data_IF_122430476247
#
_entry.id   IF_122430476247
#
_cell.length_a   1.000
_cell.length_b   1.000
_cell.length_c   1.000
_cell.angle_alpha   90.00
_cell.angle_beta   90.00
_cell.angle_gamma   90.00
#
_symmetry.space_group_name_H-M   'P 1'
#
loop_
_entity.id
_entity.type
_entity.pdbx_description
1 polymer ?
#
# COMPACT_ATOMS: atom_id res chain seq x y z
N UNK A 1 5.97 -1.01 -31.01
CA UNK A 1 4.95 -1.36 -29.97
C UNK A 1 5.24 -2.09 -29.14
N UNK A 2 5.87 -2.68 -27.99
CA UNK A 2 5.92 -3.78 -27.14
C UNK A 2 6.88 -4.71 -27.58
N UNK A 3 6.71 -6.12 -28.02
CA UNK A 3 7.15 -7.40 -28.53
C UNK A 3 7.82 -7.17 -29.92
N UNK A 4 7.02 -6.02 -31.15
CA UNK A 4 7.46 -5.84 -32.31
C UNK A 4 8.26 -5.19 -32.50
N UNK A 5 8.91 -4.09 -30.99
CA UNK A 5 9.94 -3.58 -31.17
C UNK A 5 11.68 -4.72 -31.47
N UNK A 6 12.46 -4.12 -32.83
CA UNK A 6 13.77 -4.82 -33.22
C UNK A 6 14.85 -4.40 -32.44
N UNK A 7 14.41 -3.68 -31.21
CA UNK A 7 15.83 -3.24 -30.53
C UNK A 7 16.50 -4.11 -29.56
N UNK A 8 17.54 -4.48 -29.52
CA UNK A 8 18.15 -5.36 -28.35
C UNK A 8 18.98 -4.57 -27.55
N UNK A 9 18.87 -4.72 -25.64
CA UNK A 9 20.03 -4.08 -25.26
C UNK A 9 21.42 -4.72 -25.37
N UNK A 10 22.65 -4.02 -25.36
CA UNK A 10 23.75 -4.91 -25.60
C UNK A 10 24.29 -5.92 -24.29
N UNK A 11 23.90 -6.52 -24.55
CA UNK A 11 24.10 -7.80 -23.76
C UNK A 11 24.53 -9.17 -24.22
N UNK A 12 24.81 -10.15 -23.68
CA UNK A 12 25.28 -11.69 -24.31
C UNK A 12 24.04 -12.34 -25.14
N UNK A 13 24.88 -12.27 -26.20
CA UNK A 13 23.41 -12.52 -27.37
C UNK A 13 23.88 -13.97 -27.07
N UNK A 14 24.87 -14.92 -26.51
CA UNK A 14 24.81 -16.04 -26.31
C UNK A 14 23.62 -17.20 -26.34
N UNK A 15 23.52 -18.31 -27.43
CA UNK A 15 22.84 -19.14 -27.14
C UNK A 15 22.78 -20.09 -25.87
N UNK A 16 23.77 -20.72 -25.40
CA UNK A 16 23.77 -21.15 -24.15
C UNK A 16 22.38 -20.91 -23.14
N UNK A 17 22.10 -21.89 -22.29
CA UNK A 17 21.71 -22.03 -21.29
C UNK A 17 21.98 -20.33 -19.87
N UNK A 18 23.01 -20.23 -20.08
CA UNK A 18 23.69 -19.14 -19.36
C UNK A 18 23.08 -17.65 -19.96
N UNK A 19 23.52 -17.72 -21.38
CA UNK A 19 23.08 -16.34 -21.72
C UNK A 19 21.52 -16.56 -21.77
N UNK A 20 20.47 -17.37 -21.87
CA UNK A 20 19.24 -17.51 -21.95
C UNK A 20 18.62 -16.91 -20.78
N UNK A 21 19.39 -17.47 -19.00
CA UNK A 21 18.83 -17.37 -17.82
C UNK A 21 19.77 -16.03 -17.48
N UNK A 22 20.67 -15.12 -18.22
CA UNK A 22 21.01 -13.75 -17.90
C UNK A 22 19.80 -12.86 -18.26
N UNK A 23 19.53 -13.02 -19.47
CA UNK A 23 18.50 -12.14 -20.43
C UNK A 23 17.09 -11.91 -20.07
N UNK A 24 16.83 -13.78 -19.25
CA UNK A 24 15.44 -13.71 -18.62
C UNK A 24 15.40 -12.91 -17.44
N UNK A 25 16.49 -13.27 -16.86
CA UNK A 25 16.61 -12.60 -15.40
C UNK A 25 16.78 -10.75 -15.56
N UNK A 26 17.29 -10.28 -16.74
CA UNK A 26 17.25 -8.69 -16.87
C UNK A 26 16.17 -8.20 -17.34
N UNK A 27 15.39 -9.04 -18.15
CA UNK A 27 14.12 -8.57 -18.59
C UNK A 27 12.98 -8.67 -17.45
N UNK A 28 13.39 -9.77 -16.26
CA UNK A 28 12.38 -9.70 -15.26
C UNK A 28 13.15 -9.15 -14.04
N UNK A 29 13.50 -8.51 -13.98
CA UNK A 29 14.13 -8.13 -12.62
C UNK A 29 13.80 -6.98 -12.64
N UNK A 30 13.37 -5.82 -13.28
CA UNK A 30 12.53 -4.69 -12.84
C UNK A 30 11.10 -4.91 -12.83
N UNK A 31 10.38 -6.22 -13.23
CA UNK A 31 9.29 -6.54 -12.29
C UNK A 31 8.99 -6.78 -10.96
N UNK A 32 10.38 -7.61 -10.65
CA UNK A 32 10.16 -7.54 -9.22
C UNK A 32 10.23 -6.46 -8.59
N UNK A 33 11.19 -5.36 -8.59
CA UNK A 33 11.31 -3.81 -8.48
C UNK A 33 9.94 -3.35 -8.40
N UNK A 34 9.31 -3.41 -9.71
CA UNK A 34 8.15 -3.31 -9.60
C UNK A 34 7.06 -3.62 -8.65
N UNK A 35 6.84 -4.88 -8.08
CA UNK A 35 6.31 -5.25 -6.89
C UNK A 35 6.38 -4.77 -6.14
N UNK A 36 8.04 -5.13 -5.37
CA UNK A 36 8.82 -4.21 -4.21
C UNK A 36 8.08 -3.01 -4.13
N UNK A 37 8.02 -1.94 -5.13
CA UNK A 37 7.51 -0.51 -4.76
C UNK A 37 5.85 -0.71 -4.86
N UNK A 38 5.18 -1.93 -5.24
CA UNK A 38 3.63 -1.57 -4.96
C UNK A 38 3.41 -2.10 -3.47
N UNK A 39 4.20 -3.04 -2.86
CA UNK A 39 4.09 -3.58 -1.74
C UNK A 39 4.50 -2.08 -0.39
N UNK A 40 5.66 -1.65 -0.86
CA UNK A 40 5.60 -0.22 -0.50
C UNK A 40 4.67 1.00 -0.73
N UNK A 41 4.08 0.93 -1.53
CA UNK A 41 3.02 1.97 -2.09
C UNK A 41 1.48 1.63 -0.89
N UNK A 42 1.65 0.59 -1.03
CA UNK A 42 0.34 0.09 -0.56
C UNK A 42 0.41 -0.15 1.08
N UNK A 43 1.72 -0.11 1.35
CA UNK A 43 1.85 0.14 3.18
C UNK A 43 1.65 1.58 3.72
N UNK A 44 2.36 2.27 2.09
CA UNK A 44 2.05 3.83 2.98
C UNK A 44 0.47 4.59 2.91
N UNK A 45 -0.04 4.22 1.68
CA UNK A 45 -1.32 4.53 1.53
C UNK A 45 -2.23 3.88 2.24
N UNK A 46 -2.10 2.65 2.96
CA UNK A 46 -2.93 2.08 3.60
C UNK A 46 -2.43 2.82 5.32
N UNK A 47 -1.41 2.89 5.61
CA UNK A 47 -0.95 3.69 7.06
C UNK A 47 -1.68 5.24 6.98
N UNK A 48 -1.54 5.82 5.98
CA UNK A 48 -2.48 7.46 5.67
C UNK A 48 -3.66 6.98 6.05
N UNK A 49 -4.45 6.13 5.54
CA UNK A 49 -6.06 5.68 5.56
C UNK A 49 -5.62 5.48 7.12
N UNK A 50 -5.34 4.57 7.46
CA UNK A 50 -5.37 4.15 8.97
C UNK A 50 -5.27 5.50 9.59
N UNK A 51 -4.40 6.59 9.45
CA UNK A 51 -4.11 7.54 10.38
C UNK A 51 -5.41 8.59 9.98
N UNK A 52 -6.00 9.06 8.83
CA UNK A 52 -7.26 9.58 8.97
C UNK A 52 -8.40 8.91 9.37
N UNK A 53 -8.53 7.72 9.82
CA UNK A 53 -9.65 6.97 10.04
C UNK A 53 -9.59 7.31 11.73
N UNK A 54 -8.23 6.93 12.08
CA UNK A 54 -7.77 7.04 13.61
C UNK A 54 -8.15 8.40 14.41
N UNK A 55 -7.82 9.71 13.54
CA UNK A 55 -7.73 10.82 13.47
C UNK A 55 -9.50 11.41 13.94
N UNK A 56 -10.42 10.63 12.67
CA UNK A 56 -11.62 10.60 12.46
C UNK A 56 -12.36 10.29 13.94
N UNK A 57 -11.55 9.81 15.01
CA UNK A 57 -12.35 8.62 16.51
C UNK A 57 -12.26 10.17 17.38
N UNK A 58 -11.50 11.70 17.16
CA UNK A 58 -10.88 12.66 18.01
C UNK A 58 -12.49 13.11 17.48
N UNK A 59 -13.19 13.55 16.41
CA UNK A 59 -13.98 14.86 15.96
C UNK A 59 -15.37 14.16 16.33
N UNK A 60 -15.50 12.78 16.03
CA UNK A 60 -16.78 11.98 15.81
C UNK A 60 -16.99 10.77 16.53
N UNK A 61 -17.96 9.87 16.53
CA UNK A 61 -18.49 9.06 17.30
C UNK A 61 -18.41 8.24 16.34
N UNK A 62 -17.90 6.89 16.34
CA UNK A 62 -17.75 6.45 14.90
C UNK A 62 -17.63 4.66 16.09
N UNK A 63 -18.23 3.50 14.92
CA UNK A 63 -18.36 2.04 15.08
C UNK A 63 -16.73 1.61 14.68
N UNK A 64 -15.40 0.96 15.75
CA UNK A 64 -14.91 0.06 15.50
C UNK A 64 -14.97 -0.43 14.45
N UNK A 65 -13.96 -1.26 13.53
CA UNK A 65 -14.32 -2.37 12.40
C UNK A 65 -14.05 -3.62 13.20
N UNK A 66 -15.07 -4.30 13.36
CA UNK A 66 -14.88 -5.75 13.79
C UNK A 66 -15.41 -7.28 12.70
N UNK A 67 -15.07 -7.99 12.76
CA UNK A 67 -15.16 -9.05 11.84
C UNK A 67 -16.42 -9.78 11.89
N UNK A 68 -17.47 -9.02 13.05
CA UNK A 68 -18.69 -9.93 13.34
C UNK A 68 -19.43 -8.94 14.15
N UNK A 69 -19.99 -7.98 13.59
CA UNK A 69 -21.15 -6.82 14.30
C UNK A 69 -22.46 -7.39 14.71
N UNK A 70 -22.77 -8.61 15.02
CA UNK A 70 -24.01 -9.10 14.64
C UNK A 70 -24.94 -8.39 16.12
N UNK A 71 -24.89 -7.46 16.99
CA UNK A 71 -25.24 -7.00 18.04
C UNK A 71 -25.10 -6.30 19.01
N UNK A 72 -24.35 -5.16 17.72
CA UNK A 72 -23.34 -4.06 18.29
C UNK A 72 -23.59 -2.86 16.89
N UNK A 73 -23.09 -1.71 17.38
CA UNK A 73 -22.98 -0.61 16.53
C UNK A 73 -21.80 -0.17 16.23
N UNK A 74 -21.14 -1.82 15.88
CA UNK A 74 -19.62 -1.33 15.06
C UNK A 74 -20.40 -1.85 13.22
N UNK A 75 -19.30 -1.62 12.81
CA UNK A 75 -18.67 -1.86 11.45
C UNK A 75 -18.49 -3.00 10.82
N UNK A 76 -18.46 -3.63 10.11
CA UNK A 76 -17.52 -5.07 9.35
C UNK A 76 -16.54 -4.54 9.25
N UNK A 77 -15.50 -5.40 9.42
CA UNK A 77 -14.25 -4.83 8.99
C UNK A 77 -14.14 -5.00 7.61
N UNK A 78 -13.35 -4.61 6.61
CA UNK A 78 -13.09 -5.14 5.31
C UNK A 78 -12.32 -6.08 5.00
N UNK A 79 -12.55 -6.96 4.42
CA UNK A 79 -11.63 -8.09 4.18
C UNK A 79 -10.05 -7.92 3.61
N UNK A 80 -10.23 -6.33 2.53
CA UNK A 80 -8.74 -5.87 2.77
C UNK A 80 -8.13 -5.08 3.46
N UNK A 81 -7.31 -4.66 4.08
CA UNK A 81 -6.83 -3.65 5.09
C UNK A 81 -7.26 -2.34 4.46
N UNK A 82 -7.29 -1.77 3.99
CA UNK A 82 -7.80 -0.60 3.14
C UNK A 82 -9.25 -0.91 2.58
N UNK A 83 -10.11 0.19 2.43
CA UNK A 83 -11.86 0.16 1.56
C UNK A 83 -11.07 -0.19 0.17
N UNK A 84 -12.11 -0.85 -0.26
CA UNK A 84 -12.27 -1.15 -1.88
C UNK A 84 -11.78 0.11 -2.53
N UNK A 85 -12.32 0.95 -2.69
CA UNK A 85 -12.11 2.13 -3.29
C UNK A 85 -10.73 2.71 -3.58
N UNK A 86 -9.93 2.54 -2.90
CA UNK A 86 -8.58 2.60 -3.13
C UNK A 86 -7.96 1.65 -3.54
N UNK A 87 -7.94 0.23 -2.74
CA UNK A 87 -7.13 -1.00 -3.44
C UNK A 87 -8.12 -1.65 -4.57
N UNK A 88 -8.54 -1.16 -5.15
CA UNK A 88 -8.64 -2.15 -6.85
C UNK A 88 -8.25 -1.37 -7.84
N UNK A 89 -8.40 0.24 -7.51
CA UNK A 89 -7.47 1.18 -8.70
C UNK A 89 -5.94 0.66 -8.36
N UNK A 90 -5.50 0.60 -6.94
CA UNK A 90 -3.97 0.78 -7.14
C UNK A 90 -3.82 -0.51 -7.03
N UNK A 91 -4.80 -2.03 -7.21
CA UNK A 91 -4.39 -3.30 -7.58
C UNK A 91 -4.50 -2.76 -9.13
N UNK A 92 -5.26 -2.58 -9.92
CA UNK A 92 -5.80 -2.80 -11.27
C UNK A 92 -4.39 -1.89 -12.04
N UNK A 93 -4.04 -0.82 -11.25
CA UNK A 93 -2.78 0.04 -11.82
C UNK A 93 -1.67 -0.23 -11.95
N UNK A 94 -1.37 -1.15 -10.48
CA UNK A 94 0.00 -2.22 -10.58
C UNK A 94 -0.31 -3.60 -11.44
N UNK A 95 -1.14 -3.58 -11.92
CA UNK A 95 -1.12 -4.99 -13.18
C UNK A 95 -1.42 -4.31 -14.58
N UNK A 96 -1.64 -3.17 -14.63
CA UNK A 96 -1.36 -2.22 -15.60
C UNK A 96 0.31 -2.01 -16.00
N UNK A 97 0.87 -1.73 -15.29
CA UNK A 97 1.92 -0.66 -15.47
C UNK A 97 2.87 -2.46 -15.39
N UNK A 98 2.41 -3.47 -14.71
CA UNK A 98 3.30 -4.65 -14.61
C UNK A 98 3.55 -5.49 -16.46
N UNK A 99 2.02 -4.97 -16.86
CA UNK A 99 1.56 -5.52 -18.37
C UNK A 99 2.45 -4.27 -19.48
N UNK A 100 2.14 -2.64 -19.10
CA UNK A 100 3.41 -1.96 -19.55
C UNK A 100 4.63 -2.60 -19.64
N UNK A 101 5.17 -2.96 -18.58
CA UNK A 101 6.65 -2.87 -18.38
C UNK A 101 7.18 -4.21 -19.05
N UNK A 102 6.48 -5.48 -19.43
CA UNK A 102 6.44 -6.45 -20.49
C UNK A 102 6.37 -6.34 -21.65
N UNK A 103 5.69 -5.21 -21.97
CA UNK A 103 5.95 -4.51 -23.38
C UNK A 103 7.17 -3.96 -23.38
N UNK A 104 7.60 -2.70 -22.66
CA UNK A 104 8.91 -2.58 -22.53
C UNK A 104 10.11 -3.15 -22.55
N UNK A 105 10.29 -3.92 -22.25
CA UNK A 105 11.71 -5.12 -21.75
C UNK A 105 11.09 -6.59 -21.64
N UNK A 106 11.37 -7.32 -22.90
CA UNK A 106 11.09 -8.81 -22.99
C UNK A 106 12.38 -9.44 -23.64
N UNK A 107 12.17 -10.96 -23.48
CA UNK A 107 13.24 -11.93 -24.04
C UNK A 107 12.89 -12.27 -25.28
N UNK A 108 14.46 -11.62 -26.09
CA UNK A 108 14.19 -12.20 -27.78
C UNK A 108 15.18 -13.54 -28.10
N UNK A 109 14.37 -14.15 -28.57
CA UNK A 109 14.90 -15.73 -28.68
C UNK A 109 14.57 -16.28 -29.88
N UNK A 110 15.64 -16.19 -30.98
CA UNK A 110 16.01 -16.32 -32.48
C UNK A 110 16.69 -17.13 -32.62
N UNK A 111 16.23 -18.36 -33.11
CA UNK A 111 16.76 -19.60 -33.55
C UNK A 111 16.25 -19.41 -35.52
N UNK A 112 17.30 -19.59 -35.57
CA UNK A 112 17.64 -20.07 -37.21
C UNK A 112 18.08 -21.31 -37.12
N UNK A 113 17.69 -22.17 -38.36
CA UNK A 113 17.62 -23.84 -38.12
C UNK A 113 17.58 -24.21 -40.28
N UNK A 114 18.66 -24.69 -39.97
CA UNK A 114 18.62 -25.48 -41.25
C UNK A 114 17.61 -26.37 -41.98
N UNK A 115 17.91 -26.80 -42.80
CA UNK A 115 16.86 -27.58 -43.48
C UNK A 115 17.00 -29.07 -42.72
N UNK A 116 18.41 -29.35 -42.40
CA UNK A 116 18.28 -30.60 -41.53
C UNK A 116 17.92 -30.24 -39.91
N UNK A 117 17.61 -29.40 -39.21
CA UNK A 117 17.32 -28.84 -38.58
C UNK A 117 18.45 -28.36 -37.18
N UNK A 118 19.44 -28.44 -37.94
CA UNK A 118 20.94 -28.02 -37.44
C UNK A 118 20.45 -26.72 -36.94
N UNK A 119 20.95 -25.93 -35.76
CA UNK A 119 21.05 -24.93 -35.47
C UNK A 119 22.22 -23.45 -36.20
N UNK A 120 21.95 -22.67 -36.47
CA UNK A 120 22.70 -21.47 -37.17
C UNK A 120 23.48 -20.92 -35.72
N UNK A 121 24.92 -20.80 -36.80
CA UNK A 121 25.51 -19.57 -35.53
C UNK A 121 25.20 -18.13 -35.29
N UNK A 122 23.81 -17.79 -36.18
CA UNK A 122 23.66 -16.66 -36.26
C UNK A 122 22.23 -16.50 -35.25
N UNK A 123 22.01 -18.21 -34.56
CA UNK A 123 20.77 -17.88 -33.67
C UNK A 123 21.55 -16.95 -32.28
N UNK A 124 19.98 -15.99 -31.57
CA UNK A 124 20.55 -14.95 -31.01
C UNK A 124 19.90 -15.14 -29.52
N UNK A 125 19.87 -14.79 -28.71
CA UNK A 125 18.91 -14.74 -27.48
C UNK A 125 19.70 -13.22 -26.69
N UNK A 126 18.92 -12.85 -26.64
CA UNK A 126 18.95 -11.09 -25.91
C UNK A 126 17.61 -10.47 -25.13
N UNK A 127 17.52 -9.77 -24.81
CA UNK A 127 16.71 -8.82 -23.91
C UNK A 127 16.78 -7.90 -24.66
N UNK A 128 15.33 -7.51 -25.52
CA UNK A 128 14.62 -6.77 -26.27
C UNK A 128 14.33 -5.47 -25.62
N UNK A 129 13.95 -4.36 -25.76
CA UNK A 129 13.13 -3.09 -25.16
C UNK A 129 12.47 -1.96 -26.27
N UNK A 130 11.42 -1.64 -25.75
CA UNK A 130 10.72 -0.58 -26.84
C UNK A 130 10.62 0.74 -26.20
N UNK A 131 11.65 1.33 -26.74
CA UNK A 131 11.05 3.01 -26.30
C UNK A 131 10.08 3.63 -26.56
N UNK A 132 9.16 3.12 -26.95
CA UNK A 132 7.46 3.87 -26.84
C UNK A 132 6.76 3.17 -25.66
N UNK A 133 6.77 2.05 -25.23
CA UNK A 133 6.12 1.40 -24.15
C UNK A 133 7.19 2.06 -22.84
N UNK A 134 8.56 1.55 -22.98
CA UNK A 134 9.01 2.80 -22.13
C UNK A 134 8.69 3.81 -22.02
N UNK A 135 8.95 4.77 -22.59
CA UNK A 135 8.09 5.89 -22.52
C UNK A 135 6.51 6.28 -21.68
N UNK A 136 5.78 5.23 -22.36
CA UNK A 136 4.29 5.31 -21.82
C UNK A 136 4.51 4.75 -20.60
N UNK A 137 5.20 3.39 -19.60
CA UNK A 137 5.32 3.29 -18.63
C UNK A 137 5.76 3.94 -17.67
N UNK A 138 6.52 4.64 -17.95
CA UNK A 138 7.54 5.68 -17.55
C UNK A 138 6.50 6.92 -16.79
N UNK A 139 5.80 7.48 -18.19
CA UNK A 139 4.69 8.47 -17.67
C UNK A 139 4.19 8.13 -16.49
N UNK A 140 3.12 7.17 -16.92
CA UNK A 140 2.33 6.07 -16.23
C UNK A 140 2.51 6.15 -14.47
N UNK A 141 3.73 5.57 -14.51
CA UNK A 141 4.66 5.59 -13.35
C UNK A 141 4.89 6.66 -12.62
N UNK A 142 5.38 7.77 -13.19
CA UNK A 142 5.98 9.22 -12.55
C UNK A 142 4.28 10.10 -12.00
N UNK A 143 3.58 9.65 -12.54
CA UNK A 143 1.59 10.06 -12.20
C UNK A 143 1.29 9.42 -11.18
N UNK A 144 1.54 8.14 -11.09
CA UNK A 144 1.65 7.05 -9.91
C UNK A 144 1.96 7.96 -8.77
N UNK A 145 3.42 8.26 -8.80
CA UNK A 145 4.26 8.72 -7.64
C UNK A 145 4.00 9.74 -7.32
N UNK A 146 3.60 10.86 -8.37
CA UNK A 146 3.10 12.36 -8.00
C UNK A 146 2.02 12.66 -7.26
N UNK A 147 0.95 11.68 -7.37
CA UNK A 147 -0.22 11.90 -6.58
C UNK A 147 -0.07 11.27 -5.37
N UNK A 148 0.73 10.18 -5.29
CA UNK A 148 1.09 9.95 -3.55
C UNK A 148 1.79 10.57 -2.83
N UNK A 149 2.73 11.30 -3.42
CA UNK A 149 3.48 12.10 -2.71
C UNK A 149 2.99 13.32 -2.25
N UNK A 150 1.40 13.80 -3.26
CA UNK A 150 0.03 14.53 -2.97
C UNK A 150 0.02 14.75 -1.96
N UNK A 151 -0.65 13.11 -1.97
CA UNK A 151 -1.63 13.06 -1.31
C UNK A 151 -0.86 12.53 0.52
N UNK A 152 0.52 12.44 0.61
CA UNK A 152 1.42 12.74 1.91
C UNK A 152 1.71 14.18 2.34
N UNK A 153 1.57 14.84 1.40
CA UNK A 153 2.20 16.39 1.21
C UNK A 153 0.62 16.95 1.22
N UNK A 154 -0.51 16.82 1.74
CA UNK A 154 -1.85 17.03 2.26
C UNK A 154 -1.89 16.90 3.74
N UNK A 155 -1.35 17.68 4.59
CA UNK A 155 -1.23 17.60 6.24
C UNK A 155 -2.46 17.34 6.69
N UNK A 156 -2.48 16.74 7.61
CA UNK A 156 -4.19 16.16 8.41
C UNK A 156 -3.79 16.61 9.41
N UNK A 157 -5.23 17.86 9.86
CA UNK A 157 -4.69 18.20 11.54
C UNK A 157 -4.82 17.40 12.67
N UNK A 158 -4.27 16.96 12.81
CA UNK A 158 -3.84 15.77 13.78
C UNK A 158 -4.62 16.43 15.28
N UNK A 159 -5.53 16.05 16.36
CA UNK A 159 -5.87 16.08 17.83
C UNK A 159 -5.63 14.70 18.52
N UNK A 160 -5.75 13.65 17.83
CA UNK A 160 -4.92 12.61 18.31
C UNK A 160 -3.61 12.13 18.18
N UNK A 161 -3.11 11.68 19.22
CA UNK A 161 -1.42 10.78 18.82
C UNK A 161 -1.83 9.97 17.68
N UNK A 162 -0.63 9.98 17.19
CA UNK A 162 -0.59 9.11 15.71
C UNK A 162 -0.43 7.66 16.13
N UNK A 163 -1.33 6.79 16.07
CA UNK A 163 -1.25 5.77 16.46
C UNK A 163 0.58 4.70 15.67
N UNK A 164 0.06 5.32 14.45
CA UNK A 164 0.90 4.80 13.57
C UNK A 164 2.03 3.47 13.92
N UNK A 165 0.71 2.53 13.81
CA UNK A 165 1.13 0.48 14.11
C UNK A 165 1.83 0.47 15.03
N UNK A 166 1.62 1.60 16.03
CA UNK A 166 2.38 1.11 17.30
C UNK A 166 1.34 0.82 18.19
N UNK A 167 1.48 -0.40 18.76
CA UNK A 167 0.07 -1.18 19.60
C UNK A 167 0.15 -0.66 20.75
N UNK A 168 1.45 0.15 21.59
CA UNK A 168 1.14 0.86 22.87
C UNK A 168 0.52 1.93 23.02
N UNK A 169 0.82 3.07 21.80
CA UNK A 169 -0.44 4.10 21.57
C UNK A 169 -1.47 3.68 21.31
N UNK A 170 -1.98 2.36 20.58
CA UNK A 170 -3.62 1.93 20.68
C UNK A 170 -4.34 1.12 22.12
N UNK A 171 -3.10 0.68 22.78
CA UNK A 171 -3.56 0.22 24.15
C UNK A 171 -3.76 1.18 24.71
N UNK A 172 -2.67 2.07 24.89
CA UNK A 172 -3.40 3.55 25.97
C UNK A 172 -4.85 4.09 25.37
N UNK A 173 -5.02 3.84 24.32
CA UNK A 173 -6.52 4.64 23.68
C UNK A 173 -7.59 3.72 24.45
N UNK A 174 -7.16 2.84 24.08
CA UNK A 174 -8.32 1.64 24.52
C UNK A 174 -8.74 1.23 25.75
N UNK A 175 -8.04 2.08 26.82
CA UNK A 175 -9.16 1.76 28.73
C UNK A 175 -9.97 2.65 28.64
N UNK A 176 -11.03 2.24 28.82
CA UNK A 176 -12.40 3.10 29.15
C UNK A 176 -12.59 2.66 30.36
N UNK A 177 -13.02 4.19 30.64
CA UNK A 177 -13.60 4.10 32.39
C UNK A 177 -14.18 2.69 33.06
N UNK A 178 -14.31 2.39 34.33
CA UNK A 178 -14.77 1.11 35.00
C UNK A 178 -16.50 1.13 34.62
N UNK A 179 -17.04 2.39 34.60
CA UNK A 179 -18.76 2.22 33.81
C UNK A 179 -18.75 2.26 33.14
N UNK A 180 -17.94 2.15 32.08
CA UNK A 180 -18.03 2.07 30.74
C UNK A 180 -18.32 1.02 30.12
N UNK A 181 -18.35 0.24 30.90
CA UNK A 181 -18.49 -1.59 30.04
C UNK A 181 -18.55 -2.27 28.92
N UNK A 182 -20.02 -1.35 28.31
CA UNK A 182 -20.30 -1.99 27.11
C UNK A 182 -19.89 -0.84 26.23
N UNK A 183 -19.11 -0.31 26.20
CA UNK A 183 -18.07 0.24 25.33
C UNK A 183 -17.35 0.06 23.25
N UNK A 184 -17.04 -1.54 24.18
CA UNK A 184 -17.15 -2.45 22.96
C UNK A 184 -18.17 -2.75 21.79
N UNK A 185 -19.73 -1.94 22.43
CA UNK A 185 -20.60 -2.87 21.38
C UNK A 185 -20.96 -1.41 21.21
N UNK A 186 -21.00 -0.54 21.38
CA UNK A 186 -21.53 1.17 21.04
C UNK A 186 -20.26 2.23 19.89
N UNK A 187 -20.71 3.18 19.29
CA UNK A 187 -19.54 3.47 18.81
C UNK A 187 -19.09 4.62 19.47
N UNK A 188 -18.02 4.65 19.61
CA UNK A 188 -17.11 5.27 20.40
C UNK A 188 -16.53 6.41 19.92
N UNK A 189 -15.88 7.44 20.82
CA UNK A 189 -15.08 8.96 20.27
C UNK A 189 -13.79 8.80 21.24
N UNK A 190 -12.55 8.78 20.89
CA UNK A 190 -11.56 8.95 21.42
C UNK A 190 -11.35 11.08 22.06
N UNK A 191 -10.92 10.95 23.64
CA UNK A 191 -11.41 12.33 24.23
C UNK A 191 -10.66 12.18 25.64
N UNK A 192 -10.46 13.48 26.47
CA UNK A 192 -10.85 13.36 27.79
C UNK A 192 -12.21 12.52 27.91
N UNK A 193 -12.07 11.40 28.84
CA UNK A 193 -12.96 10.97 30.01
C UNK A 193 -12.99 11.66 31.23
N UNK A 194 -14.54 11.55 32.04
CA UNK A 194 -14.43 11.89 33.55
C UNK A 194 -13.50 11.11 34.19
N UNK A 195 -13.04 11.58 35.17
CA UNK A 195 -11.88 11.05 36.26
C UNK A 195 -12.71 10.20 36.84
N UNK A 196 -12.73 8.63 36.46
CA UNK A 196 -13.09 7.35 37.33
C UNK A 196 -11.86 6.64 37.53
N UNK A 197 -11.47 6.90 37.14
CA UNK A 197 -10.00 6.08 37.23
C UNK A 197 -9.23 6.29 39.12
N UNK A 198 -9.37 7.08 39.50
CA UNK A 198 -8.75 7.64 40.84
C UNK A 198 -7.40 8.15 40.66
N UNK A 199 -7.40 8.93 41.07
CA UNK A 199 -5.80 10.31 41.02
C UNK A 199 -6.30 11.48 40.51
N UNK A 200 -5.31 12.50 40.43
CA UNK A 200 -5.11 13.86 39.91
C UNK A 200 -5.51 14.01 38.85
N UNK A 201 -4.67 12.90 37.78
CA UNK A 201 -4.59 13.20 36.34
C UNK A 201 -5.62 12.67 35.63
N UNK A 202 -6.22 13.30 34.57
CA UNK A 202 -7.39 13.05 33.97
C UNK A 202 -6.67 12.05 32.51
N UNK A 203 -7.81 11.19 31.94
CA UNK A 203 -7.55 10.03 31.08
C UNK A 203 -8.05 10.45 29.71
N UNK A 204 -7.47 9.87 28.71
CA UNK A 204 -7.78 10.49 27.42
C UNK A 204 -7.94 8.51 26.50
N UNK A 205 -8.84 8.58 26.63
CA UNK A 205 -9.97 6.94 25.67
C UNK A 205 -10.48 7.17 25.03
N UNK A 206 -10.88 6.11 24.02
CA UNK A 206 -11.75 5.70 23.85
C UNK A 206 -13.03 5.56 24.99
N UNK A 207 -14.44 6.06 24.51
CA UNK A 207 -15.37 5.80 25.40
C UNK A 207 -16.59 6.24 24.49
N UNK A 208 -18.06 5.42 25.21
CA UNK A 208 -19.22 5.11 23.94
C UNK A 208 -19.79 6.86 25.30
N UNK A 209 -19.95 6.70 26.23
CA UNK A 209 -20.40 7.90 27.12
C UNK A 209 -19.18 9.57 26.28
N UNK A 210 -20.02 10.47 26.44
CA UNK A 210 -19.80 12.14 26.48
C UNK A 210 -18.57 12.11 26.73
N UNK A 211 -17.25 12.89 25.93
CA UNK A 211 -15.96 12.96 25.74
C UNK A 211 -15.72 14.19 25.53
N UNK A 212 -14.50 14.88 26.11
CA UNK A 212 -14.24 16.42 25.31
C UNK A 212 -12.94 16.44 24.73
N UNK A 213 -12.59 17.41 24.14
CA UNK A 213 -11.11 17.41 23.34
C UNK A 213 -10.25 17.92 24.62
N UNK A 214 -8.70 17.56 24.32
CA UNK A 214 -7.90 17.63 25.27
C UNK A 214 -7.30 19.18 25.15
N UNK A 215 -7.22 19.36 26.45
CA UNK A 215 -6.56 21.12 26.39
C UNK A 215 -4.94 20.95 25.84
N UNK A 216 -4.46 22.29 24.98
CA UNK A 216 -2.82 22.20 25.33
C UNK A 216 -2.30 22.44 26.11
N UNK A 217 -1.21 21.92 26.50
CA UNK A 217 -0.54 21.95 27.95
C UNK A 217 -1.24 21.50 28.94
N UNK A 218 -1.93 20.37 29.04
CA UNK A 218 -2.61 19.48 30.09
C UNK A 218 -2.26 18.10 29.92
N UNK A 219 -1.38 17.61 30.99
CA UNK A 219 -1.05 16.29 31.07
C UNK A 219 -2.34 14.84 31.16
N UNK A 220 -2.45 13.92 30.11
CA UNK A 220 -3.30 13.07 30.30
C UNK A 220 -2.67 12.04 30.07
N UNK A 221 -3.33 10.95 30.95
CA UNK A 221 -2.92 9.39 30.66
C UNK A 221 -3.78 8.75 29.91
#
# INVERSE_FOLDING_TARGET
WGTNSKLLLPTSTSFDTRGILLNAWLANTPQILLSLAYFSINRVVTSAHFSQEWEGFSRSRKGLRVTNPKRSSQRTAHFLQIPYRWALPLGFLSGMLHWMLSQALFLVRLEMRDTAGVLYPQSTCACGYSPLSLLCFSLVFWVLLISIAWILACKVKLHMPVADHCSAVISAACHPPPDDEVAFLKQVQWGVVRNRFGGTIEHCTFSSEPVTQPEEGRCYA
#
